data_IF_547189698458
#
_entry.id   IF_547189698458
#
_cell.length_a   1.000
_cell.length_b   1.000
_cell.length_c   1.000
_cell.angle_alpha   90.00
_cell.angle_beta   90.00
_cell.angle_gamma   90.00
#
_symmetry.space_group_name_H-M   'P 1'
#
loop_
_entity.id
_entity.type
_entity.pdbx_description
1 polymer ?
#
# COMPACT_ATOMS: atom_id res chain seq x y z
N UNK A 1 -41.12 8.10 -24.50
CA UNK A 1 -42.77 7.65 -24.07
C UNK A 1 -42.14 5.82 -23.73
N UNK A 2 -41.40 5.62 -22.78
CA UNK A 2 -41.57 3.84 -22.71
C UNK A 2 -42.48 3.75 -21.71
N UNK A 3 -43.98 2.91 -21.96
CA UNK A 3 -44.70 1.94 -20.70
C UNK A 3 -43.52 0.73 -20.25
N UNK A 4 -43.58 0.77 -19.06
CA UNK A 4 -42.50 -0.20 -18.63
C UNK A 4 -43.65 -1.12 -17.35
N UNK A 5 -43.82 -2.13 -18.23
CA UNK A 5 -44.84 -2.88 -17.73
C UNK A 5 -44.39 -3.69 -16.62
N UNK A 6 -45.09 -3.45 -15.15
CA UNK A 6 -44.70 -3.77 -14.22
C UNK A 6 -45.47 -5.31 -13.86
N UNK A 7 -44.59 -6.34 -14.22
CA UNK A 7 -44.61 -7.65 -13.75
C UNK A 7 -44.60 -7.93 -12.50
N UNK A 8 -45.75 -8.02 -11.15
CA UNK A 8 -45.67 -8.08 -10.13
C UNK A 8 -45.49 -9.53 -10.07
N UNK A 9 -44.39 -9.99 -9.76
CA UNK A 9 -44.22 -10.73 -8.90
C UNK A 9 -44.59 -11.16 -7.27
N UNK A 10 -45.58 -12.33 -7.44
CA UNK A 10 -46.07 -12.75 -6.38
C UNK A 10 -45.26 -13.37 -5.17
N UNK A 11 -44.07 -12.96 -4.67
CA UNK A 11 -43.20 -14.01 -3.93
C UNK A 11 -44.62 -14.58 -2.60
N UNK A 12 -43.90 -15.48 -2.65
CA UNK A 12 -44.78 -16.24 -1.10
C UNK A 12 -44.19 -16.15 0.39
N UNK A 13 -45.21 -15.74 0.92
CA UNK A 13 -44.77 -15.16 1.98
C UNK A 13 -44.41 -16.25 3.49
N UNK A 14 -43.80 -17.51 2.64
CA UNK A 14 -43.89 -18.58 3.60
C UNK A 14 -42.56 -18.61 3.95
N UNK A 15 -41.31 -18.18 4.21
CA UNK A 15 -40.38 -18.78 4.62
C UNK A 15 -39.49 -17.91 4.81
N UNK A 16 -40.10 -16.47 5.47
CA UNK A 16 -39.13 -15.13 6.15
C UNK A 16 -38.99 -15.40 7.84
N UNK A 17 -39.90 -16.17 8.58
CA UNK A 17 -40.35 -16.39 9.81
C UNK A 17 -38.62 -16.41 10.67
N UNK A 18 -38.37 -17.31 10.30
CA UNK A 18 -37.13 -17.89 11.20
C UNK A 18 -35.89 -16.95 10.99
N UNK A 19 -35.50 -16.31 9.52
CA UNK A 19 -34.71 -15.05 9.57
C UNK A 19 -35.08 -13.76 10.41
N UNK A 20 -36.45 -13.00 10.12
CA UNK A 20 -36.70 -12.36 11.06
C UNK A 20 -36.44 -12.28 12.83
N UNK A 21 -36.57 -13.72 13.06
CA UNK A 21 -36.31 -14.27 14.73
C UNK A 21 -35.21 -13.84 15.13
N UNK A 22 -33.84 -14.39 13.94
CA UNK A 22 -32.85 -14.11 14.87
C UNK A 22 -32.07 -13.33 14.60
N UNK A 23 -32.78 -11.86 13.69
CA UNK A 23 -32.43 -10.53 14.17
C UNK A 23 -32.84 -9.56 15.58
N UNK A 24 -33.02 -9.90 15.78
CA UNK A 24 -34.17 -9.03 17.10
C UNK A 24 -33.45 -8.83 18.42
N UNK A 25 -32.33 -9.25 18.18
CA UNK A 25 -31.25 -9.81 20.09
C UNK A 25 -29.83 -8.96 19.49
N UNK A 26 -30.22 -7.58 18.72
CA UNK A 26 -28.91 -6.77 19.37
C UNK A 26 -28.70 -5.97 20.42
N UNK A 27 -28.42 -6.63 21.62
CA UNK A 27 -28.53 -6.10 22.94
C UNK A 27 -27.82 -4.45 22.91
N UNK A 28 -28.74 -3.55 23.66
CA UNK A 28 -28.34 -2.20 23.94
C UNK A 28 -26.60 -2.09 23.95
N UNK A 29 -26.03 -3.10 24.85
CA UNK A 29 -24.65 -3.51 25.16
C UNK A 29 -24.04 -3.16 23.97
N UNK A 30 -24.20 -4.40 22.54
CA UNK A 30 -23.78 -4.58 21.22
C UNK A 30 -23.06 -3.09 20.51
N UNK A 31 -24.54 -2.22 20.86
CA UNK A 31 -24.77 -0.98 20.04
C UNK A 31 -23.67 0.21 21.16
N UNK A 32 -23.68 0.26 21.92
CA UNK A 32 -22.55 0.98 23.42
C UNK A 32 -21.09 0.24 22.34
N UNK A 33 -20.83 -0.75 22.84
CA UNK A 33 -19.89 -0.96 22.41
C UNK A 33 -19.21 -0.65 20.92
N UNK A 34 -19.65 -0.83 19.82
CA UNK A 34 -19.97 -0.16 18.28
C UNK A 34 -19.60 0.75 18.22
N UNK A 35 -20.39 1.68 18.49
CA UNK A 35 -20.43 3.43 18.50
C UNK A 35 -19.00 3.54 19.30
N UNK A 36 -18.38 3.17 20.63
CA UNK A 36 -17.33 2.98 21.28
C UNK A 36 -16.12 3.25 20.55
N UNK A 37 -16.08 1.69 19.74
CA UNK A 37 -15.41 1.31 19.07
C UNK A 37 -15.03 2.36 17.78
N UNK A 38 -16.11 2.86 17.34
CA UNK A 38 -16.14 3.53 15.73
C UNK A 38 -15.90 5.35 16.51
N UNK A 39 -15.94 5.92 17.61
CA UNK A 39 -15.47 6.91 18.16
C UNK A 39 -14.40 6.98 18.55
N UNK A 40 -13.45 5.96 19.14
CA UNK A 40 -11.90 5.69 19.59
C UNK A 40 -11.13 5.37 18.01
N UNK A 41 -11.68 4.84 17.23
CA UNK A 41 -10.84 4.52 15.85
C UNK A 41 -11.28 6.25 15.22
N UNK A 42 -12.22 7.06 15.06
CA UNK A 42 -12.33 8.33 14.98
C UNK A 42 -10.93 9.10 15.35
N UNK A 43 -10.78 9.33 16.46
CA UNK A 43 -10.03 9.93 16.97
C UNK A 43 -8.44 9.34 17.02
N UNK A 44 -8.19 7.23 16.33
CA UNK A 44 -7.04 7.60 16.17
C UNK A 44 -6.65 8.07 14.44
N UNK A 45 -8.00 8.55 13.66
CA UNK A 45 -7.80 8.59 12.88
C UNK A 45 -7.29 9.89 12.75
N UNK A 46 -7.92 10.82 13.46
CA UNK A 46 -7.65 12.28 13.93
C UNK A 46 -5.75 12.38 14.16
N UNK A 47 -5.17 11.40 14.97
CA UNK A 47 -3.99 11.64 15.76
C UNK A 47 -2.81 11.45 14.36
N UNK A 48 -3.37 10.14 13.62
CA UNK A 48 -3.08 9.38 12.33
C UNK A 48 -2.36 10.62 11.81
N UNK A 49 -3.54 11.52 11.09
CA UNK A 49 -3.41 12.02 9.69
C UNK A 49 -2.74 13.90 10.73
N UNK A 50 -2.16 14.00 11.98
CA UNK A 50 -1.75 14.81 12.59
C UNK A 50 -0.25 14.34 12.55
N UNK A 51 0.12 13.36 12.47
CA UNK A 51 1.04 12.61 12.05
C UNK A 51 1.86 12.92 10.69
N UNK A 52 0.63 12.36 9.56
CA UNK A 52 1.23 12.55 8.23
C UNK A 52 1.27 14.19 7.72
N UNK A 53 0.33 15.11 8.56
CA UNK A 53 0.73 16.08 8.35
C UNK A 53 2.14 16.90 9.04
N UNK A 54 2.36 16.60 10.03
CA UNK A 54 4.23 16.54 10.57
C UNK A 54 4.90 16.30 9.37
N UNK A 55 4.88 15.09 9.08
CA UNK A 55 5.88 14.64 8.21
C UNK A 55 5.55 15.65 6.80
N UNK A 56 4.52 15.74 6.62
CA UNK A 56 4.66 16.58 5.18
C UNK A 56 5.26 17.69 5.12
N UNK A 57 4.72 18.65 6.47
CA UNK A 57 5.70 19.80 6.64
C UNK A 57 6.57 20.03 6.62
N UNK A 58 7.51 18.74 7.29
CA UNK A 58 8.73 18.67 7.26
C UNK A 58 9.31 18.10 5.89
N UNK A 59 8.61 17.74 4.64
CA UNK A 59 9.05 17.46 3.49
C UNK A 59 8.98 18.74 2.98
N UNK A 60 8.72 19.79 3.34
CA UNK A 60 8.41 20.72 2.51
C UNK A 60 9.36 21.67 2.83
N UNK A 61 9.93 22.01 4.01
CA UNK A 61 11.03 22.33 5.20
C UNK A 61 12.36 22.11 4.74
N UNK A 62 12.21 20.62 4.17
CA UNK A 62 13.93 19.83 3.65
C UNK A 62 14.11 20.07 2.02
N UNK A 63 13.04 19.97 1.48
CA UNK A 63 13.10 19.74 0.13
C UNK A 63 12.39 20.67 -0.31
N UNK A 64 12.56 21.87 0.09
CA UNK A 64 12.03 23.31 -0.75
C UNK A 64 12.82 23.47 -2.29
N UNK A 65 13.69 22.63 -2.68
CA UNK A 65 13.97 22.91 -4.49
C UNK A 65 13.94 21.71 -5.05
N UNK A 66 12.95 20.87 -4.27
CA UNK A 66 12.67 19.55 -5.03
C UNK A 66 11.94 19.82 -6.59
N UNK A 67 11.97 18.78 -7.40
CA UNK A 67 11.24 18.46 -8.79
C UNK A 67 9.34 19.25 -8.11
N UNK A 68 8.75 19.87 -9.00
CA UNK A 68 7.57 19.83 -8.78
C UNK A 68 6.44 18.57 -8.68
N UNK A 69 7.07 17.65 -9.74
CA UNK A 69 6.22 16.73 -9.67
C UNK A 69 6.27 15.70 -7.82
N UNK A 70 7.03 15.89 -7.48
CA UNK A 70 7.26 15.15 -6.34
C UNK A 70 6.16 16.12 -5.19
N UNK A 71 6.78 17.03 -5.07
CA UNK A 71 5.63 18.18 -4.68
C UNK A 71 4.17 17.50 -4.65
N UNK A 72 3.61 17.60 -5.60
CA UNK A 72 2.43 17.24 -6.46
C UNK A 72 1.87 15.62 -5.46
N UNK A 73 2.91 14.52 -5.17
CA UNK A 73 2.71 13.75 -4.97
C UNK A 73 2.05 13.47 -3.61
N UNK A 74 2.82 14.22 -2.70
CA UNK A 74 2.94 14.32 -1.95
C UNK A 74 1.56 15.71 -0.86
N UNK A 75 1.59 16.79 -1.54
CA UNK A 75 0.54 17.68 -1.74
C UNK A 75 -1.23 16.63 -2.02
N UNK A 76 -1.15 15.65 -3.24
CA UNK A 76 -1.95 15.10 -3.25
C UNK A 76 -2.79 13.66 -2.28
N UNK A 77 -1.56 13.24 -1.62
CA UNK A 77 -2.03 12.28 -0.53
C UNK A 77 -2.29 12.88 1.01
N UNK A 78 -1.73 14.17 0.98
CA UNK A 78 -1.92 15.01 2.32
C UNK A 78 -3.62 15.29 2.14
N UNK A 79 -3.61 15.71 0.32
CA UNK A 79 -5.29 16.05 0.65
C UNK A 79 -6.46 15.05 0.57
N UNK A 80 -5.76 13.93 -0.21
CA UNK A 80 -6.50 12.78 0.03
C UNK A 80 -6.58 12.00 1.64
N UNK A 81 -5.50 12.09 2.49
CA UNK A 81 -5.77 11.87 3.68
C UNK A 81 -6.48 12.58 4.52
N UNK A 82 -6.67 13.99 4.13
CA UNK A 82 -7.60 14.77 4.72
C UNK A 82 -9.12 15.34 4.64
N UNK A 83 -9.25 14.34 3.09
CA UNK A 83 -10.82 14.19 2.76
C UNK A 83 -10.79 12.89 3.91
N UNK A 84 -10.34 11.66 3.49
CA UNK A 84 -10.39 10.85 4.39
C UNK A 84 -10.89 10.73 6.25
N UNK A 85 -9.60 11.86 6.30
CA UNK A 85 -9.92 11.88 7.69
C UNK A 85 -11.29 13.05 8.40
N UNK A 86 -11.86 13.99 7.17
CA UNK A 86 -12.87 14.79 7.38
C UNK A 86 -14.70 13.30 7.44
N UNK A 87 -14.17 13.13 6.20
CA UNK A 87 -15.28 11.75 6.00
C UNK A 87 -15.91 11.00 7.47
N UNK A 88 -14.82 10.40 7.87
CA UNK A 88 -14.36 9.39 9.30
C UNK A 88 -14.93 10.06 10.75
N UNK A 89 -13.97 11.72 10.40
CA UNK A 89 -14.76 12.29 11.50
C UNK A 89 -16.56 12.81 11.50
N UNK A 90 -17.07 13.05 10.18
CA UNK A 90 -18.35 13.11 9.98
C UNK A 90 -19.25 11.56 10.29
N UNK A 91 -18.84 10.54 9.65
CA UNK A 91 -19.35 9.57 9.94
C UNK A 91 -19.34 9.00 11.67
N UNK A 92 -18.26 9.29 12.54
CA UNK A 92 -18.46 9.31 13.91
C UNK A 92 -19.01 10.17 14.42
N UNK A 93 -19.64 11.31 14.02
CA UNK A 93 -20.29 12.25 14.40
C UNK A 93 -21.53 11.93 14.51
N UNK A 94 -22.15 11.36 13.38
CA UNK A 94 -23.35 11.12 12.59
C UNK A 94 -23.74 9.67 13.85
N UNK A 95 -22.88 8.51 13.91
CA UNK A 95 -22.86 7.44 14.32
C UNK A 95 -23.15 7.86 16.01
N UNK A 96 -22.51 8.29 16.47
CA UNK A 96 -22.43 8.72 17.80
C UNK A 96 -23.20 9.76 18.67
N UNK A 97 -23.85 10.80 17.76
CA UNK A 97 -24.97 11.82 18.18
C UNK A 97 -26.30 11.34 17.85
N UNK A 98 -26.18 11.64 16.14
CA UNK A 98 -27.30 11.65 15.26
C UNK A 98 -27.95 10.41 15.48
N UNK A 99 -27.53 9.22 15.26
CA UNK A 99 -28.09 7.87 15.09
C UNK A 99 -28.33 6.97 16.25
N UNK A 100 -27.56 7.36 17.73
CA UNK A 100 -27.70 6.71 18.58
C UNK A 100 -28.43 6.19 18.97
N UNK A 101 -29.16 4.79 19.51
CA UNK A 101 -30.28 4.00 20.07
C UNK A 101 -31.11 3.74 18.47
N UNK A 102 -31.28 4.52 17.07
CA UNK A 102 -31.69 4.21 16.29
C UNK A 102 -31.25 2.78 15.24
N UNK A 103 -31.85 1.37 15.48
CA UNK A 103 -30.91 0.28 15.46
C UNK A 103 -31.32 0.84 13.19
N UNK A 104 -32.31 1.39 12.80
CA UNK A 104 -32.48 1.21 11.72
C UNK A 104 -31.57 2.09 10.49
N UNK A 105 -31.16 3.23 11.07
CA UNK A 105 -30.16 4.14 11.13
C UNK A 105 -28.79 3.43 11.00
N UNK A 106 -28.54 2.63 11.65
CA UNK A 106 -27.18 1.65 11.86
C UNK A 106 -27.71 0.58 11.13
N UNK A 107 -28.63 0.08 10.65
CA UNK A 107 -28.34 -0.76 9.15
C UNK A 107 -28.12 -0.22 7.65
N UNK A 108 -28.44 1.27 7.18
CA UNK A 108 -28.74 1.84 6.67
C UNK A 108 -26.76 2.23 6.48
N UNK A 109 -26.32 1.96 5.05
CA UNK A 109 -24.96 2.36 4.44
C UNK A 109 -24.85 3.63 4.76
N UNK A 110 -23.70 4.32 5.57
CA UNK A 110 -23.89 5.94 5.39
C UNK A 110 -23.14 6.06 4.07
N UNK A 111 -23.83 7.14 3.59
CA UNK A 111 -22.94 8.27 2.81
C UNK A 111 -21.22 8.32 2.83
N UNK A 112 -20.72 8.31 3.64
CA UNK A 112 -19.25 8.52 4.48
C UNK A 112 -19.06 7.47 3.86
N UNK A 113 -19.30 5.67 4.66
CA UNK A 113 -18.81 4.91 4.03
C UNK A 113 -18.40 4.83 2.57
N UNK A 114 -19.24 5.43 1.50
CA UNK A 114 -19.40 5.44 0.23
C UNK A 114 -17.68 6.41 -0.20
N UNK A 115 -17.52 7.23 0.76
CA UNK A 115 -16.42 8.44 -0.18
C UNK A 115 -15.63 7.73 1.04
N UNK A 116 -15.42 7.12 1.92
CA UNK A 116 -13.98 6.57 2.17
C UNK A 116 -13.84 5.57 1.34
N UNK A 117 -14.43 4.46 0.88
CA UNK A 117 -14.26 3.93 -0.49
C UNK A 117 -13.25 4.50 -1.36
N UNK A 118 -13.39 5.52 -1.88
CA UNK A 118 -12.76 6.76 -2.98
C UNK A 118 -11.27 7.13 -2.31
N UNK A 119 -11.59 7.68 -1.40
CA UNK A 119 -10.37 8.16 -0.36
C UNK A 119 -9.20 7.35 -0.39
N UNK A 120 -9.69 5.74 0.52
CA UNK A 120 -8.26 5.41 1.07
C UNK A 120 -8.13 4.27 0.22
N UNK A 121 -8.88 4.02 -0.98
CA UNK A 121 -8.01 3.08 -2.02
C UNK A 121 -7.31 3.88 -3.06
N UNK A 122 -7.58 5.20 -2.98
CA UNK A 122 -7.08 6.13 -4.14
C UNK A 122 -5.60 6.81 -3.05
N UNK A 123 -5.59 6.75 -2.45
CA UNK A 123 -4.14 6.76 -1.46
C UNK A 123 -3.28 6.06 -1.33
N UNK A 124 -3.84 4.77 -0.77
CA UNK A 124 -2.82 3.85 -1.65
C UNK A 124 -2.40 3.29 -2.26
N UNK A 125 -3.49 3.44 -3.85
CA UNK A 125 -2.20 3.41 -4.59
C UNK A 125 -1.74 4.09 -5.20
N UNK A 126 -1.42 5.00 -5.13
CA UNK A 126 -0.87 6.17 -5.56
C UNK A 126 0.41 6.17 -4.89
N UNK A 127 0.28 5.70 -2.96
CA UNK A 127 1.72 5.10 -2.62
C UNK A 127 1.97 3.93 -3.09
N UNK A 128 1.18 2.96 -3.33
CA UNK A 128 2.15 1.92 -3.81
C UNK A 128 2.54 2.14 -5.07
N UNK A 129 2.38 2.57 -6.43
CA UNK A 129 3.17 3.21 -7.48
C UNK A 129 4.30 4.30 -6.78
N UNK A 130 4.00 4.71 -6.12
CA UNK A 130 5.65 5.77 -5.70
C UNK A 130 6.44 4.68 -5.09
N UNK A 131 6.24 3.73 -4.24
CA UNK A 131 7.15 2.83 -4.18
C UNK A 131 7.58 1.70 -5.24
N UNK A 132 6.96 1.38 -6.04
CA UNK A 132 7.22 0.64 -7.25
C UNK A 132 8.63 1.53 -7.74
N UNK A 133 7.93 2.78 -8.43
CA UNK A 133 8.82 3.57 -8.89
C UNK A 133 10.25 4.05 -8.06
N UNK A 134 10.34 3.74 -6.88
CA UNK A 134 11.46 4.25 -6.02
C UNK A 134 12.20 2.51 -6.31
N UNK A 135 11.46 1.92 -6.05
CA UNK A 135 12.51 0.23 -6.25
C UNK A 135 13.01 0.26 -7.50
N UNK A 136 12.21 0.42 -8.98
CA UNK A 136 12.81 0.67 -9.72
C UNK A 136 13.98 1.76 -10.33
N UNK A 137 14.30 2.62 -9.66
CA UNK A 137 15.03 3.24 -9.39
C UNK A 137 16.11 2.65 -8.51
N UNK A 138 16.34 2.58 -7.25
CA UNK A 138 17.25 1.49 -6.77
C UNK A 138 17.56 0.24 -7.24
N UNK A 139 17.02 -0.24 -8.52
CA UNK A 139 16.98 -1.61 -8.98
C UNK A 139 18.62 -1.31 -10.05
N UNK A 140 18.49 0.13 -10.37
CA UNK A 140 19.43 0.97 -11.34
C UNK A 140 18.89 0.32 -12.48
N UNK A 141 17.39 0.20 -12.80
CA UNK A 141 16.44 -0.30 -13.82
C UNK A 141 16.87 -1.60 -14.81
N UNK A 142 17.66 -2.83 -13.87
CA UNK A 142 18.17 -4.20 -14.52
C UNK A 142 16.71 -4.82 -14.01
N UNK A 143 16.65 -4.72 -13.31
CA UNK A 143 14.79 -5.94 -13.11
C UNK A 143 13.53 -5.19 -12.74
N UNK A 144 12.14 -4.98 -13.92
CA UNK A 144 11.67 -4.56 -14.19
C UNK A 144 10.58 -5.44 -13.44
N UNK A 145 10.79 -6.86 -13.37
CA UNK A 145 9.35 -7.55 -12.80
C UNK A 145 8.99 -7.38 -11.37
N UNK A 146 9.70 -6.75 -10.38
CA UNK A 146 9.38 -6.78 -8.91
C UNK A 146 8.22 -5.09 -9.34
N UNK A 147 8.57 -4.30 -9.83
CA UNK A 147 8.38 -3.35 -10.12
C UNK A 147 6.58 -3.28 -10.82
N UNK A 148 6.95 -3.62 -11.53
CA UNK A 148 5.64 -3.98 -12.44
C UNK A 148 4.74 -4.91 -11.89
N UNK A 149 5.06 -6.09 -11.17
CA UNK A 149 4.12 -6.85 -10.49
C UNK A 149 3.38 -6.03 -9.29
N UNK A 150 4.06 -5.14 -8.43
CA UNK A 150 4.02 -4.05 -7.62
C UNK A 150 2.47 -3.38 -8.26
N UNK A 151 2.99 -2.95 -9.28
CA UNK A 151 2.07 -2.02 -10.14
C UNK A 151 0.61 -2.51 -10.73
N UNK A 152 1.31 -4.12 -11.00
CA UNK A 152 -0.07 -5.17 -11.59
C UNK A 152 -0.80 -5.11 -9.94
N UNK A 153 -0.93 -5.66 -9.22
CA UNK A 153 -1.07 -5.84 -8.03
C UNK A 153 -2.02 -4.93 -7.86
N UNK A 154 -1.25 -3.25 -7.48
CA UNK A 154 -1.50 -2.09 -6.95
C UNK A 154 -3.16 -1.50 -7.82
N UNK A 155 -3.02 -1.88 -9.11
CA UNK A 155 -4.00 -1.69 -10.36
C UNK A 155 -5.27 -2.29 -10.21
N UNK A 156 -5.06 -3.05 -9.90
CA UNK A 156 -5.80 -4.51 -9.88
C UNK A 156 -6.38 -4.26 -8.48
N UNK A 157 -5.96 -4.08 -7.37
CA UNK A 157 -6.75 -3.48 -6.10
C UNK A 157 -7.56 -2.22 -6.31
N UNK A 158 -7.39 -1.34 -6.85
CA UNK A 158 -7.75 0.24 -7.39
C UNK A 158 -8.61 -0.16 -8.28
N UNK A 159 -8.49 -0.99 -9.12
CA UNK A 159 -10.19 -0.91 -9.96
C UNK A 159 -11.22 -1.91 -9.53
N UNK A 160 -11.17 -2.81 -7.80
CA UNK A 160 -12.01 -3.71 -7.58
C UNK A 160 -12.44 -2.37 -6.74
N UNK A 161 -11.46 -1.35 -5.44
CA UNK A 161 -12.54 -0.65 -5.18
C UNK A 161 -13.20 0.23 -6.46
N UNK A 162 -12.72 0.67 -7.16
CA UNK A 162 -13.86 1.55 -8.25
C UNK A 162 -15.03 0.96 -8.39
N UNK A 163 -14.85 -0.28 -8.67
CA UNK A 163 -15.98 -0.87 -9.41
C UNK A 163 -16.55 -1.27 -7.89
N UNK A 164 -16.45 -1.62 -6.67
CA UNK A 164 -17.41 -1.56 -5.53
C UNK A 164 -17.91 -0.32 -5.37
N UNK A 165 -16.70 0.94 -5.16
CA UNK A 165 -17.60 2.32 -5.20
C UNK A 165 -18.76 2.36 -6.26
N UNK A 166 -18.59 2.47 -7.29
CA UNK A 166 -19.70 2.25 -8.77
C UNK A 166 -21.13 1.48 -8.48
N UNK A 167 -20.88 -0.05 -7.86
CA UNK A 167 -22.11 -0.12 -7.42
C UNK A 167 -22.81 0.19 -6.16
N UNK A 168 -22.05 0.60 -4.81
CA UNK A 168 -22.45 1.64 -3.96
C UNK A 168 -23.16 2.77 -3.85
N UNK A 169 -22.85 3.35 -5.14
CA UNK A 169 -23.47 4.62 -5.54
C UNK A 169 -24.60 4.43 -6.27
N UNK A 170 -24.63 2.92 -7.17
CA UNK A 170 -25.72 2.86 -7.96
C UNK A 170 -26.96 2.19 -7.31
N UNK A 171 -26.83 1.18 -5.86
CA UNK A 171 -27.92 0.73 -5.38
C UNK A 171 -27.40 1.20 -3.93
N UNK A 172 -27.87 2.64 -3.92
CA UNK A 172 -27.42 3.25 -2.19
C UNK A 172 -28.66 2.53 -1.60
N UNK A 173 -29.86 1.83 -2.03
CA UNK A 173 -31.08 1.92 -0.83
C UNK A 173 -31.37 0.69 -0.82
N UNK A 174 -30.31 -0.70 -1.98
CA UNK A 174 -30.42 -2.20 -1.60
C UNK A 174 -29.31 -2.64 -0.83
N UNK A 175 -28.49 -1.95 -0.24
CA UNK A 175 -27.11 -2.54 -0.30
C UNK A 175 -27.23 -3.45 1.17
N UNK A 176 -28.15 -3.77 1.58
CA UNK A 176 -28.12 -5.03 2.55
C UNK A 176 -28.07 -6.37 1.58
N UNK A 177 -29.05 -6.67 0.45
CA UNK A 177 -29.05 -7.43 -0.32
C UNK A 177 -27.57 -7.62 -1.29
N UNK A 178 -26.65 -6.80 -1.52
CA UNK A 178 -25.50 -6.60 -2.00
C UNK A 178 -24.44 -7.12 -1.30
N UNK A 179 -24.78 -6.85 0.53
CA UNK A 179 -23.77 -7.31 1.19
C UNK A 179 -23.17 -8.26 0.93
N UNK A 180 -23.97 -9.28 0.29
CA UNK A 180 -23.51 -11.26 0.00
C UNK A 180 -22.68 -11.22 -0.91
N UNK A 181 -22.56 -10.17 -1.77
CA UNK A 181 -21.87 -9.81 -3.06
C UNK A 181 -20.41 -8.57 -2.46
N UNK A 182 -20.36 -8.02 -1.73
CA UNK A 182 -19.50 -6.46 -1.56
C UNK A 182 -18.67 -6.73 -0.86
N UNK A 183 -18.90 -8.21 0.47
CA UNK A 183 -17.64 -8.60 1.08
C UNK A 183 -16.70 -9.39 0.76
N UNK A 184 -17.26 -10.14 0.02
CA UNK A 184 -16.50 -11.41 -1.00
C UNK A 184 -15.11 -10.37 -1.76
N UNK A 185 -15.37 -9.62 -2.57
CA UNK A 185 -15.27 -8.47 -3.38
C UNK A 185 -13.77 -8.15 -2.55
N UNK A 186 -14.30 -7.20 -0.96
CA UNK A 186 -14.06 -6.40 -0.07
C UNK A 186 -12.62 -7.21 0.02
N UNK A 187 -12.57 -8.68 0.42
CA UNK A 187 -11.68 -9.39 0.62
C UNK A 187 -10.35 -9.88 -0.41
N UNK A 188 -11.22 -9.19 -1.63
CA UNK A 188 -10.23 -10.13 -2.95
C UNK A 188 -9.09 -8.76 -3.01
N UNK A 189 -9.90 -7.61 -2.75
CA UNK A 189 -9.48 -6.24 -2.76
C UNK A 189 -8.15 -5.76 -1.55
N UNK A 190 -8.54 -6.43 -0.16
CA UNK A 190 -7.67 -6.19 1.13
C UNK A 190 -6.54 -7.15 0.67
N UNK A 191 -6.47 -8.62 -0.12
CA UNK A 191 -5.55 -9.51 -0.44
C UNK A 191 -4.66 -8.80 -1.43
N UNK A 192 -5.23 -8.51 -2.43
CA UNK A 192 -4.22 -7.42 -3.17
C UNK A 192 -3.18 -6.40 -2.65
N UNK A 193 -4.01 -5.80 -1.62
CA UNK A 193 -3.20 -4.61 -1.15
C UNK A 193 -2.20 -5.56 -0.14
N UNK A 194 -2.69 -6.24 0.81
CA UNK A 194 -1.67 -6.77 1.21
C UNK A 194 -0.43 -7.52 0.68
N UNK A 195 -0.46 -8.52 -0.43
CA UNK A 195 0.36 -8.77 -1.51
C UNK A 195 1.16 -7.93 -1.99
N UNK A 196 0.72 -6.60 -2.34
CA UNK A 196 1.54 -5.75 -2.92
C UNK A 196 2.38 -5.05 -2.02
N UNK A 197 1.96 -4.89 -0.82
CA UNK A 197 2.84 -4.63 0.60
C UNK A 197 3.55 -5.29 0.98
N UNK A 198 3.25 -6.59 1.06
CA UNK A 198 4.43 -8.04 0.85
C UNK A 198 5.92 -7.50 -0.07
N UNK A 199 5.13 -7.46 -1.20
CA UNK A 199 6.03 -7.37 -2.53
C UNK A 199 7.26 -5.84 -2.16
N UNK A 200 6.50 -5.16 -1.72
CA UNK A 200 7.46 -3.48 -1.43
C UNK A 200 8.12 -3.92 -0.43
N UNK A 201 7.68 -4.62 0.88
CA UNK A 201 8.60 -4.58 2.14
C UNK A 201 9.51 -5.68 1.49
N UNK A 202 9.36 -6.52 0.89
CA UNK A 202 10.14 -7.59 0.68
C UNK A 202 11.50 -7.37 -0.56
N UNK A 203 10.86 -6.34 -1.32
CA UNK A 203 11.61 -5.46 -2.83
C UNK A 203 12.67 -4.91 -1.83
N UNK A 204 12.30 -3.83 -0.83
CA UNK A 204 13.03 -3.28 -0.22
C UNK A 204 14.25 -3.70 0.72
N UNK A 205 14.01 -4.85 1.19
CA UNK A 205 14.98 -5.48 2.25
C UNK A 205 15.73 -6.25 1.11
N UNK A 206 14.91 -6.94 0.07
CA UNK A 206 16.33 -7.75 -0.85
C UNK A 206 17.09 -6.29 -1.39
N UNK A 207 16.77 -5.53 -2.46
CA UNK A 207 17.84 -4.93 -2.45
C UNK A 207 18.43 -3.83 -1.76
N UNK A 208 18.20 -3.77 -0.98
CA UNK A 208 19.37 -2.86 0.10
C UNK A 208 19.91 -3.68 0.62
N UNK A 209 19.66 -4.86 1.24
CA UNK A 209 20.48 -6.19 1.58
C UNK A 209 21.61 -6.40 0.33
N UNK A 210 21.21 -6.45 -0.68
CA UNK A 210 22.61 -6.45 -2.09
C UNK A 210 23.12 -5.43 -2.15
N UNK A 211 22.69 -4.49 -2.31
CA UNK A 211 23.33 -3.27 -1.73
C UNK A 211 24.57 -2.76 -1.49
N UNK A 212 23.97 -2.86 -0.08
CA UNK A 212 25.01 -3.16 1.01
C UNK A 212 25.61 -4.32 0.87
N UNK A 213 25.68 -5.22 0.45
CA UNK A 213 26.78 -6.15 0.40
C UNK A 213 27.87 -5.82 -0.56
N UNK A 214 27.92 -5.23 -2.05
CA UNK A 214 27.85 -4.53 -3.01
C UNK A 214 29.12 -3.58 -2.77
N UNK A 215 28.59 -2.63 -1.65
CA UNK A 215 28.83 -1.43 -1.27
C UNK A 215 29.98 -1.69 -0.05
N UNK A 216 29.93 -2.69 0.69
CA UNK A 216 30.96 -3.08 1.68
C UNK A 216 32.12 -3.50 1.09
N UNK A 217 31.97 -4.03 -0.46
CA UNK A 217 33.69 -4.10 -1.33
C UNK A 217 34.32 -2.79 -1.62
N UNK A 218 33.72 -1.60 -1.84
CA UNK A 218 34.32 -0.49 -1.90
C UNK A 218 34.20 0.64 -0.87
N UNK A 219 35.30 0.28 0.27
CA UNK A 219 35.28 1.15 1.51
C UNK A 219 34.29 2.62 1.56
N UNK A 220 34.56 3.61 0.72
CA UNK A 220 34.06 4.73 0.43
C UNK A 220 33.03 5.69 1.24
N UNK A 221 32.40 4.43 1.50
CA UNK A 221 30.81 4.72 1.90
C UNK A 221 30.46 4.07 3.65
N UNK A 222 29.97 4.86 4.88
CA UNK A 222 29.74 4.64 5.66
C UNK A 222 28.69 3.71 6.01
N UNK A 223 28.58 2.32 6.22
CA UNK A 223 27.79 1.38 5.78
C UNK A 223 26.05 1.52 6.59
N UNK A 224 26.22 2.19 7.94
CA UNK A 224 25.28 2.27 9.19
C UNK A 224 24.32 3.58 8.51
N UNK A 225 24.83 4.38 7.50
CA UNK A 225 23.52 5.28 7.11
C UNK A 225 22.58 4.71 6.54
N UNK A 226 23.09 4.20 5.62
CA UNK A 226 21.96 3.22 4.07
C UNK A 226 20.91 2.40 5.42
N UNK A 227 21.61 1.39 6.05
CA UNK A 227 21.45 0.22 7.02
C UNK A 227 19.89 1.25 8.02
N UNK A 228 20.01 2.47 8.53
CA UNK A 228 19.00 2.98 9.61
C UNK A 228 18.18 3.74 8.74
N UNK A 229 18.02 3.77 7.43
CA UNK A 229 17.05 4.64 6.81
C UNK A 229 16.54 3.36 5.97
N UNK A 230 16.85 2.34 5.64
CA UNK A 230 16.32 1.12 5.37
C UNK A 230 15.41 0.45 6.20
N UNK A 231 15.97 0.67 7.36
CA UNK A 231 15.08 0.19 8.55
C UNK A 231 13.92 0.69 9.16
N UNK A 232 13.85 2.15 9.25
CA UNK A 232 12.68 2.64 9.07
C UNK A 232 11.65 2.92 8.18
N UNK A 233 12.16 2.43 7.37
CA UNK A 233 11.42 2.06 5.92
C UNK A 233 10.47 0.38 6.18
N UNK A 234 11.28 -0.24 6.40
CA UNK A 234 10.85 -1.94 7.24
C UNK A 234 9.79 -1.43 8.07
N UNK A 235 10.08 -1.14 9.42
CA UNK A 235 9.43 -0.48 10.42
C UNK A 235 7.59 0.37 10.02
N UNK A 236 8.26 1.46 8.94
CA UNK A 236 6.76 2.00 8.47
C UNK A 236 6.02 0.90 7.61
N UNK A 237 6.60 0.20 6.46
CA UNK A 237 5.81 -0.78 5.99
C UNK A 237 5.53 -2.01 6.21
N UNK A 238 5.70 -2.50 7.87
CA UNK A 238 5.23 -3.83 8.57
C UNK A 238 4.16 -3.42 9.67
N UNK A 239 3.96 -2.07 10.22
CA UNK A 239 3.21 -2.23 10.61
C UNK A 239 1.09 -1.63 10.00
N UNK A 240 1.39 -0.96 8.50
CA UNK A 240 0.56 -1.20 7.84
C UNK A 240 0.03 -2.75 7.32
N UNK A 241 0.95 -2.98 7.40
CA UNK A 241 0.48 -5.06 6.97
C UNK A 241 0.18 -6.09 7.82
N UNK A 242 0.90 -5.62 9.52
CA UNK A 242 0.18 -6.60 10.78
C UNK A 242 -1.24 -5.60 10.68
N UNK A 243 -1.41 -4.59 10.78
CA UNK A 243 -2.55 -3.90 10.69
C UNK A 243 -4.01 -4.61 9.41
N UNK A 244 -3.66 -4.86 8.53
CA UNK A 244 -4.23 -5.56 7.66
C UNK A 244 -4.53 -6.49 8.11
N UNK A 245 -3.85 -7.63 7.85
CA UNK A 245 -3.74 -9.11 8.75
C UNK A 245 -4.27 -8.73 9.80
N UNK A 246 -4.08 -8.15 10.72
CA UNK A 246 -5.71 -8.67 11.78
C UNK A 246 -6.93 -7.81 11.58
N UNK A 247 -7.04 -6.70 10.81
CA UNK A 247 -8.30 -6.78 10.13
C UNK A 247 -8.77 -7.90 9.39
N UNK A 248 -7.94 -8.35 8.58
CA UNK A 248 -8.69 -9.72 8.06
C UNK A 248 -8.84 -10.86 8.63
N UNK A 249 -8.18 -11.54 10.03
CA UNK A 249 -8.71 -12.16 11.01
C UNK A 249 -9.81 -11.59 11.86
N UNK A 250 -10.02 -10.24 12.15
CA UNK A 250 -11.27 -9.70 13.28
C UNK A 250 -12.65 -9.86 11.81
N UNK A 251 -12.17 -9.63 10.64
CA UNK A 251 -13.33 -10.16 9.95
C UNK A 251 -14.13 -11.19 9.73
N UNK A 252 -12.42 -12.13 9.41
CA UNK A 252 -13.20 -13.49 9.16
C UNK A 252 -13.59 -14.02 10.39
N UNK A 253 -13.76 -13.78 11.63
CA UNK A 253 -14.27 -14.14 13.49
C UNK A 253 -15.69 -14.08 12.94
N UNK A 254 -15.82 -13.42 12.29
CA UNK A 254 -17.68 -12.71 12.18
C UNK A 254 -17.87 -11.68 13.51
N UNK A 255 -16.74 -11.19 13.85
CA UNK A 255 -16.99 -9.76 14.70
C UNK A 255 -16.81 -8.60 14.20
N UNK A 256 -16.61 -8.71 12.66
CA UNK A 256 -16.25 -7.92 11.82
C UNK A 256 -16.32 -6.77 10.72
N UNK A 257 -17.99 -6.53 11.31
CA UNK A 257 -18.48 -5.41 10.71
C UNK A 257 -18.53 -4.11 11.49
N UNK A 258 -18.25 -4.43 12.77
CA UNK A 258 -18.45 -3.71 13.68
C UNK A 258 -16.86 -3.12 13.97
N UNK A 259 -15.47 -3.47 13.37
CA UNK A 259 -13.99 -3.23 13.54
C UNK A 259 -13.87 -2.78 12.39
N UNK A 260 -14.92 -2.35 11.19
CA UNK A 260 -14.00 -1.79 9.81
C UNK A 260 -13.26 -0.17 10.23
N UNK A 261 -13.26 0.09 11.33
CA UNK A 261 -12.62 1.41 11.56
C UNK A 261 -11.30 0.91 12.84
N UNK A 262 -11.07 0.08 13.13
CA UNK A 262 -10.37 -0.53 14.01
C UNK A 262 -8.77 -0.05 13.59
N UNK A 263 -8.14 0.98 13.66
CA UNK A 263 -6.71 1.17 13.75
C UNK A 263 -6.16 1.15 15.20
N UNK A 264 -6.85 0.59 16.12
CA UNK A 264 -6.35 0.58 17.69
C UNK A 264 -5.25 -0.54 18.29
N UNK A 265 -4.67 -1.41 16.94
CA UNK A 265 -3.43 -2.02 17.36
C UNK A 265 -2.61 -1.61 17.01
N UNK A 266 -2.17 -0.41 15.96
CA UNK A 266 -0.82 0.19 15.17
C UNK A 266 -0.63 1.31 16.22
N UNK A 267 -1.90 2.27 16.81
CA UNK A 267 -0.89 2.93 17.60
C UNK A 267 -0.86 2.79 19.51
N UNK A 268 -0.83 1.16 20.03
CA UNK A 268 -0.90 1.04 20.86
C UNK A 268 0.81 0.35 20.40
N UNK A 269 1.02 -0.22 19.09
CA UNK A 269 2.42 -0.50 19.31
C UNK A 269 3.11 0.50 19.01
N UNK A 270 2.93 1.64 18.11
CA UNK A 270 3.49 2.84 17.73
C UNK A 270 3.89 3.49 19.12
N UNK A 271 2.76 3.73 20.38
CA UNK A 271 2.94 3.92 21.55
C UNK A 271 4.00 2.92 22.45
N UNK A 272 3.78 1.75 22.27
CA UNK A 272 4.95 0.89 22.80
C UNK A 272 6.17 1.02 22.32
N UNK A 273 6.66 1.30 21.28
CA UNK A 273 7.54 1.61 20.68
C UNK A 273 8.22 3.09 20.84
N UNK A 274 7.51 3.84 20.77
CA UNK A 274 7.78 5.36 21.23
C UNK A 274 8.26 4.97 22.40
N UNK A 275 7.37 4.72 24.09
CA UNK A 275 7.70 4.68 24.68
C UNK A 275 8.94 4.07 25.45
N UNK A 276 9.30 3.07 24.37
CA UNK A 276 10.42 1.91 24.26
C UNK A 276 11.70 3.00 24.07
N UNK A 277 12.06 3.85 23.43
CA UNK A 277 12.84 4.57 23.31
C UNK A 277 13.03 6.08 23.70
N UNK A 278 13.93 5.69 24.78
CA UNK A 278 13.54 7.12 26.09
C UNK A 278 13.63 8.34 25.38
N UNK A 279 14.08 8.98 24.51
CA UNK A 279 14.06 10.28 23.21
C UNK A 279 13.19 10.48 22.29
N UNK A 280 12.38 11.09 22.79
CA UNK A 280 11.46 11.77 21.27
C UNK A 280 12.30 12.20 20.09
N UNK A 281 12.62 13.10 20.82
CA UNK A 281 13.60 14.50 20.41
C UNK A 281 14.92 13.87 19.47
N UNK A 282 15.46 12.66 19.99
CA UNK A 282 16.29 12.05 19.08
C UNK A 282 15.77 11.13 17.76
N UNK A 283 14.54 10.45 18.18
CA UNK A 283 14.16 10.03 17.15
C UNK A 283 13.33 10.64 15.95
N UNK A 284 12.77 11.91 16.35
CA UNK A 284 12.34 12.86 15.39
C UNK A 284 13.74 13.07 14.78
N UNK A 285 14.80 13.90 15.62
CA UNK A 285 16.07 14.50 14.34
C UNK A 285 16.49 13.35 14.16
N UNK A 286 16.41 12.53 14.16
CA UNK A 286 17.28 11.17 13.37
C UNK A 286 16.57 10.32 12.43
N UNK A 287 14.66 10.27 12.44
CA UNK A 287 14.20 10.49 11.20
C UNK A 287 14.28 11.24 10.22
N UNK A 288 14.14 12.73 10.57
CA UNK A 288 14.55 13.74 9.61
C UNK A 288 15.97 13.30 9.16
N UNK A 289 16.83 13.05 9.77
CA UNK A 289 18.17 13.20 9.35
C UNK A 289 18.73 11.87 8.43
N UNK A 290 17.82 10.49 8.62
CA UNK A 290 18.28 9.96 8.11
C UNK A 290 17.08 9.86 6.21
N UNK A 291 16.02 10.38 6.43
CA UNK A 291 14.84 10.56 5.11
C UNK A 291 16.07 11.56 4.67
N UNK A 292 16.26 12.73 5.02
CA UNK A 292 16.98 13.64 4.64
C UNK A 292 17.95 13.43 3.46
N UNK A 293 18.73 12.22 4.24
CA UNK A 293 19.99 11.72 3.51
C UNK A 293 20.10 10.44 2.25
N UNK A 294 18.37 10.12 2.86
CA UNK A 294 18.17 9.41 1.65
C UNK A 294 17.67 10.02 0.04
N UNK A 295 16.77 11.00 0.43
CA UNK A 295 16.27 11.98 -1.30
C UNK A 295 17.48 12.61 -1.54
N UNK A 296 18.67 12.97 -0.69
CA UNK A 296 19.79 13.53 -1.12
C UNK A 296 20.85 12.92 -1.63
N UNK A 297 20.93 11.38 -1.53
CA UNK A 297 21.70 10.02 -2.07
C UNK A 297 21.10 9.61 -3.44
N UNK A 298 19.45 9.91 -3.54
CA UNK A 298 18.51 9.46 -4.58
C UNK A 298 18.20 10.42 -5.73
N UNK A 299 19.46 11.85 -5.34
CA UNK A 299 19.03 13.03 -6.09
C UNK A 299 20.38 13.39 -6.59
N UNK A 300 21.31 13.09 -5.95
CA UNK A 300 23.28 12.68 -6.27
C UNK A 300 22.98 11.58 -7.54
N UNK A 301 22.56 10.03 -7.10
CA UNK A 301 22.47 9.19 -7.98
C UNK A 301 21.99 9.60 -9.36
N UNK A 302 20.88 10.33 -9.40
CA UNK A 302 20.04 10.43 -10.51
C UNK A 302 21.17 11.14 -10.97
N UNK A 303 21.84 12.79 -10.79
CA UNK A 303 22.59 13.55 -10.93
C UNK A 303 23.91 12.46 -11.60
N UNK A 304 24.57 11.73 -11.11
CA UNK A 304 25.69 11.44 -11.53
C UNK A 304 25.69 10.57 -12.45
N UNK A 305 23.95 10.15 -12.94
CA UNK A 305 24.16 9.36 -14.48
C UNK A 305 23.77 10.10 -15.36
N UNK A 306 23.21 10.99 -15.54
CA UNK A 306 22.92 12.60 -16.30
C UNK A 306 24.20 12.88 -16.76
N UNK A 307 25.11 13.13 -15.69
CA UNK A 307 26.08 14.35 -16.10
C UNK A 307 27.72 13.50 -15.67
N UNK A 308 27.92 12.01 -15.52
CA UNK A 308 29.04 11.63 -15.67
C UNK A 308 28.84 11.48 -17.26
N UNK A 309 30.13 12.46 -18.05
CA UNK A 309 30.50 11.70 -19.47
C UNK A 309 31.00 10.21 -18.96
N UNK A 310 30.83 9.23 -19.53
CA UNK A 310 31.14 7.89 -19.74
C UNK A 310 33.04 8.03 -19.99
N UNK A 311 33.26 8.07 -19.06
CA UNK A 311 34.99 8.04 -19.07
C UNK A 311 35.00 7.51 -19.72
N UNK A 312 36.25 7.73 -20.63
CA UNK A 312 37.21 6.94 -21.60
C UNK A 312 37.94 5.97 -20.88
N UNK A 313 37.45 6.03 -20.11
CA UNK A 313 38.21 4.50 -19.36
C UNK A 313 36.99 3.14 -19.54
N UNK A 314 35.84 3.88 -18.71
CA UNK A 314 34.89 2.76 -18.49
C UNK A 314 34.79 2.24 -19.77
N UNK A 315 34.66 3.11 -20.98
CA UNK A 315 34.73 2.87 -22.40
C UNK A 315 35.71 1.86 -22.63
N UNK A 316 36.98 1.58 -22.35
CA UNK A 316 37.90 0.68 -22.90
C UNK A 316 37.41 -0.62 -22.11
N UNK A 317 36.86 -0.32 -20.98
CA UNK A 317 37.03 -1.99 -20.15
C UNK A 317 35.79 -2.37 -20.60
N UNK A 318 34.87 -1.57 -21.41
CA UNK A 318 33.50 -2.47 -21.93
C UNK A 318 33.83 -2.83 -23.30
N UNK A 319 34.52 -2.06 -23.92
CA UNK A 319 35.07 -2.59 -25.84
C UNK A 319 35.88 -3.98 -25.22
N UNK A 320 37.28 -3.64 -23.97
CA UNK A 320 37.70 -4.83 -23.76
C UNK A 320 37.37 -6.23 -23.39
N UNK A 321 36.17 -5.80 -22.38
CA UNK A 321 35.06 -7.17 -22.12
C UNK A 321 34.44 -7.83 -23.26
N UNK A 322 34.02 -6.85 -24.61
CA UNK A 322 33.67 -7.07 -25.86
C UNK A 322 34.43 -7.96 -26.95
N UNK A 323 36.09 -7.47 -26.46
CA UNK A 323 36.98 -8.15 -27.67
C UNK A 323 37.17 -9.64 -27.07
N UNK A 324 37.66 -9.68 -25.78
CA UNK A 324 37.56 -10.97 -24.87
C UNK A 324 36.58 -12.48 -25.24
N UNK A 325 35.48 -11.75 -25.25
CA UNK A 325 34.32 -12.59 -25.27
C UNK A 325 34.04 -13.00 -26.90
N UNK A 326 34.71 -12.12 -27.82
CA UNK A 326 34.58 -12.29 -29.15
C UNK A 326 35.98 -13.24 -29.76
N UNK A 327 36.75 -13.37 -28.81
CA UNK A 327 38.08 -14.09 -29.01
C UNK A 327 38.07 -15.43 -28.20
N UNK A 328 36.82 -15.70 -27.24
CA UNK A 328 36.63 -16.78 -26.98
C UNK A 328 35.50 -17.74 -27.53
N UNK A 329 34.51 -17.00 -28.34
CA UNK A 329 33.88 -17.52 -29.16
C UNK A 329 34.16 -18.03 -30.42
N UNK A 330 35.53 -17.29 -30.71
CA UNK A 330 36.46 -17.79 -32.20
C UNK A 330 36.76 -19.34 -31.55
N UNK A 331 36.88 -19.18 -31.17
CA UNK A 331 38.03 -20.56 -30.54
C UNK A 331 37.40 -21.91 -30.23
N UNK A 332 35.97 -21.15 -29.77
CA UNK A 332 35.42 -22.57 -29.52
C UNK A 332 34.73 -22.83 -30.81
N UNK A 333 34.63 -22.30 -32.41
CA UNK A 333 34.05 -23.20 -33.37
C UNK A 333 35.04 -23.73 -33.99
N UNK A 334 36.53 -23.59 -33.57
CA UNK A 334 37.66 -24.04 -34.31
C UNK A 334 37.97 -25.96 -34.16
N UNK A 335 37.34 -26.27 -32.73
CA UNK A 335 37.63 -27.47 -31.61
C UNK A 335 36.02 -28.40 -32.17
N UNK A 336 35.28 -28.43 -33.15
CA UNK A 336 34.54 -29.70 -33.99
C UNK A 336 34.82 -30.20 -34.40
N UNK A 337 35.56 -32.06 -34.14
CA UNK A 337 35.82 -33.02 -34.51
C UNK A 337 34.89 -33.40 -35.75
N UNK A 338 35.59 -33.79 -37.20
CA UNK A 338 34.70 -34.06 -37.97
C UNK A 338 34.83 -35.79 -37.95
N UNK A 339 33.69 -36.08 -37.72
CA UNK A 339 33.23 -37.11 -37.34
C UNK A 339 32.98 -37.72 -39.27
N UNK A 340 34.20 -38.77 -39.70
CA UNK A 340 34.45 -39.33 -40.71
C UNK A 340 33.50 -40.68 -40.74
N UNK A 341 32.36 -40.60 -41.38
CA UNK A 341 31.67 -41.70 -41.45
C UNK A 341 32.00 -42.77 -42.83
N UNK A 342 32.60 -43.96 -42.64
CA UNK A 342 33.23 -44.55 -42.92
C UNK A 342 31.83 -45.29 -44.08
N UNK A 343 32.37 -45.51 -45.24
CA UNK A 343 31.26 -46.38 -45.74
C UNK A 343 31.50 -48.14 -45.69
N UNK A 344 30.51 -48.65 -45.61
CA UNK A 344 30.69 -50.16 -45.68
C UNK A 344 30.22 -50.55 -47.05
N UNK A 345 30.48 -51.17 -47.24
CA UNK A 345 30.39 -52.42 -48.86
C UNK A 345 28.75 -53.48 -48.31
N UNK A 346 28.30 -53.45 -49.36
CA UNK A 346 27.06 -54.74 -49.57
C UNK A 346 27.27 -55.02 -50.92
#
# INVERSE_FOLDING_TARGET
>A
MIKASVTSVVVSPLNLQPFLATRSRYTMSDIKLSVGALVVSGWMSFMSFGLVLAFGWQYFLQFYDDKVLYKTIVTTCLLLCFGDTIVSGLWCYRWSSSYFGNASALLATPQEAIATLWFFPTTTFIVQLWFAARIWMISMRKNLILPALIAILSSGSWAIAIWMFSKLVKHHSTLVDDANLVFPVGYAWLGGDIAADMCIFGGLAYYTEIRSRKQRRHHLLSPTSLWAVTGRMIECNVLPLISQLVLIILFKTNVGLYYMHSRTPIVEAISHAAISNSDPITFTRSTINATAVQVRQDVHVVHDIEASPISPYDKMEIEHEFEVRKGSLADEYHDSPHHHIGAGEV
#
